data_IF_656358318561
#
_entry.id   IF_656358318561
#
_cell.length_a   1.000
_cell.length_b   1.000
_cell.length_c   1.000
_cell.angle_alpha   90.00
_cell.angle_beta   90.00
_cell.angle_gamma   90.00
#
_symmetry.space_group_name_H-M   'P 1'
#
loop_
_entity.id
_entity.type
_entity.pdbx_description
1 polymer ?
#
# COMPACT_ATOMS: atom_id res chain seq x y z
N UNK A 1 -3.71 9.37 -3.15
CA UNK A 1 -1.99 9.03 -2.80
C UNK A 1 -2.05 8.95 -3.88
N UNK A 2 -0.69 7.35 -3.89
CA UNK A 2 0.20 6.88 -5.06
C UNK A 2 -0.76 6.05 -5.61
N UNK A 3 -1.02 5.72 -6.80
CA UNK A 3 -1.16 4.01 -7.61
C UNK A 3 -0.35 3.75 -7.79
N UNK A 4 0.02 2.29 -7.53
CA UNK A 4 1.32 1.74 -8.21
C UNK A 4 1.18 0.31 -8.73
N UNK A 5 1.74 -0.17 -9.79
CA UNK A 5 1.06 -1.04 -10.48
C UNK A 5 2.40 -1.02 -11.47
N UNK A 6 3.55 -1.16 -10.91
CA UNK A 6 4.57 -1.35 -11.03
C UNK A 6 5.78 -2.00 -10.26
N UNK A 7 7.08 -2.19 -10.83
CA UNK A 7 8.14 -3.16 -9.78
C UNK A 7 9.33 -2.14 -9.58
N UNK A 8 10.35 -2.25 -8.22
CA UNK A 8 10.93 -1.44 -7.94
C UNK A 8 10.96 0.17 -7.36
N UNK A 9 9.85 0.63 -7.26
CA UNK A 9 9.27 1.87 -6.68
C UNK A 9 9.25 1.91 -5.46
N UNK A 10 10.20 3.20 -4.93
CA UNK A 10 10.27 3.85 -3.83
C UNK A 10 9.12 4.81 -3.68
N UNK A 11 8.70 4.96 -2.46
CA UNK A 11 7.95 6.66 -2.46
C UNK A 11 8.35 6.84 -0.93
N UNK A 12 9.07 7.83 -0.40
CA UNK A 12 10.01 8.67 0.49
C UNK A 12 9.60 9.77 1.55
N UNK A 13 9.48 9.73 2.57
CA UNK A 13 9.48 11.65 3.04
C UNK A 13 8.11 12.47 1.89
N UNK A 14 7.03 11.83 1.77
CA UNK A 14 6.09 12.66 1.61
C UNK A 14 5.11 12.73 2.21
N UNK A 15 4.19 13.72 2.10
CA UNK A 15 3.04 14.21 2.95
C UNK A 15 1.76 14.17 1.89
N UNK A 16 0.94 13.62 2.28
CA UNK A 16 -0.48 12.74 1.44
C UNK A 16 -1.56 13.08 2.43
N UNK A 17 -2.46 14.27 2.09
CA UNK A 17 -3.52 14.24 2.11
C UNK A 17 -5.13 14.37 1.61
N UNK A 18 -5.50 13.40 1.81
CA UNK A 18 -6.21 13.10 0.69
C UNK A 18 -7.80 12.61 1.61
N UNK A 19 -9.06 12.15 0.63
CA UNK A 19 -9.93 11.38 1.12
C UNK A 19 -10.27 9.50 0.74
N UNK A 20 -9.12 9.15 0.16
CA UNK A 20 -8.85 7.54 -0.26
C UNK A 20 -7.25 7.12 0.00
N UNK A 21 -7.06 6.50 -0.38
CA UNK A 21 -5.41 5.78 -0.37
C UNK A 21 -4.61 6.56 -0.08
N UNK A 22 -3.74 6.48 0.73
CA UNK A 22 -2.56 7.62 0.88
C UNK A 22 -1.78 6.58 0.27
N UNK A 23 -1.33 5.50 0.06
CA UNK A 23 -0.82 4.56 -1.75
C UNK A 23 -1.69 3.26 -1.56
N UNK A 24 -2.40 3.10 -2.97
CA UNK A 24 -2.66 1.62 -3.09
C UNK A 24 -1.61 1.50 -4.32
N UNK A 25 -1.69 -0.29 -3.71
CA UNK A 25 -0.92 -1.35 -4.54
C UNK A 25 -1.39 -2.31 -5.14
N UNK A 26 -1.79 -2.46 -6.46
CA UNK A 26 -2.42 -3.40 -7.13
C UNK A 26 -1.67 -4.81 -7.90
N UNK A 27 -0.38 -4.04 -7.96
CA UNK A 27 0.60 -4.82 -8.39
C UNK A 27 2.40 -4.91 -8.73
N UNK A 28 2.70 -5.77 -8.44
CA UNK A 28 4.38 -5.31 -8.22
C UNK A 28 5.46 -5.81 -7.66
N UNK A 29 6.12 -5.32 -7.46
CA UNK A 29 7.83 -6.22 -6.47
C UNK A 29 8.50 -5.15 -5.90
N UNK A 30 8.81 -5.13 -5.29
CA UNK A 30 10.47 -4.12 -4.81
C UNK A 30 9.84 -2.99 -4.04
N UNK A 31 8.90 -3.14 -3.10
CA UNK A 31 8.26 -1.87 -3.19
C UNK A 31 8.39 -1.09 -2.13
N UNK A 32 8.84 0.16 -1.67
CA UNK A 32 9.16 0.86 -0.83
C UNK A 32 8.58 1.86 -0.12
N UNK A 33 7.61 1.97 0.95
CA UNK A 33 6.76 3.06 0.88
C UNK A 33 6.76 3.50 2.68
N UNK A 34 8.44 4.29 2.64
CA UNK A 34 9.10 4.93 3.97
C UNK A 34 9.06 6.73 4.54
N UNK A 35 8.35 6.89 6.20
CA UNK A 35 9.06 8.33 6.30
C UNK A 35 7.74 8.56 5.81
N UNK A 36 7.15 8.74 5.30
CA UNK A 36 5.64 9.41 4.87
C UNK A 36 4.82 9.85 6.00
N UNK A 37 3.57 10.99 5.69
CA UNK A 37 2.71 11.18 6.61
C UNK A 37 1.38 11.42 5.74
N UNK A 38 0.38 10.47 6.19
CA UNK A 38 -0.54 10.56 5.39
C UNK A 38 -1.91 10.73 6.68
N UNK A 39 -2.70 11.45 5.59
CA UNK A 39 -4.07 11.80 6.89
C UNK A 39 -5.24 12.04 5.57
N UNK A 40 -6.30 12.30 6.34
CA UNK A 40 -7.73 12.02 6.08
C UNK A 40 -8.17 11.31 5.05
N UNK A 41 -7.23 10.09 4.47
CA UNK A 41 -8.29 9.15 3.75
C UNK A 41 -8.37 7.76 3.96
N UNK A 42 -7.83 6.71 3.59
CA UNK A 42 -7.74 5.16 3.55
C UNK A 42 -6.47 4.65 4.18
N UNK A 43 -5.60 5.50 4.24
CA UNK A 43 -4.01 4.98 4.66
C UNK A 43 -3.28 4.54 3.66
N UNK A 44 -3.00 3.11 4.03
CA UNK A 44 -1.89 2.04 3.48
C UNK A 44 -2.96 0.83 2.61
N UNK A 45 -2.90 1.04 1.33
CA UNK A 45 -3.63 -0.63 1.10
C UNK A 45 -3.18 -1.22 -0.37
N UNK A 46 -3.33 -2.47 0.32
CA UNK A 46 -2.84 -3.24 -1.08
C UNK A 46 -4.36 -4.07 -1.61
N UNK A 47 -4.39 -3.87 -2.85
CA UNK A 47 -5.45 -3.63 -3.84
C UNK A 47 -6.26 -2.65 -3.78
N UNK A 48 -7.54 -2.90 -4.12
CA UNK A 48 -8.26 -4.15 -3.80
C UNK A 48 -7.60 -5.20 -5.39
N UNK A 49 -7.05 -6.34 -5.10
CA UNK A 49 -6.13 -7.29 -5.53
C UNK A 49 -7.09 -7.84 -6.78
N UNK A 50 -6.55 -8.10 -8.10
CA UNK A 50 -7.45 -8.96 -8.95
C UNK A 50 -7.15 -10.29 -9.39
N UNK A 51 -7.76 -10.78 -10.26
CA UNK A 51 -7.35 -12.37 -10.96
C UNK A 51 -5.86 -12.45 -11.61
N UNK A 52 -4.83 -13.27 -11.19
CA UNK A 52 -3.90 -13.19 -11.55
C UNK A 52 -2.47 -11.53 -11.09
N UNK A 53 -2.93 -10.80 -10.41
CA UNK A 53 -2.21 -10.19 -9.46
C UNK A 53 -1.63 -10.26 -8.47
N UNK A 54 -0.09 -10.20 -8.48
CA UNK A 54 0.68 -10.58 -7.36
C UNK A 54 1.30 -9.22 -6.80
N UNK A 55 1.60 -8.71 -5.60
CA UNK A 55 2.00 -8.29 -4.71
C UNK A 55 3.05 -8.55 -4.37
N UNK A 56 4.80 -8.88 -4.31
CA UNK A 56 5.89 -9.36 -3.61
C UNK A 56 6.65 -8.25 -3.13
N UNK A 57 7.19 -8.70 -1.68
CA UNK A 57 8.19 -7.75 -1.12
C UNK A 57 8.42 -6.46 -0.60
N UNK A 58 7.54 -6.14 -0.15
CA UNK A 58 6.88 -5.03 0.00
C UNK A 58 7.13 -4.13 1.87
N UNK A 59 8.08 -3.33 1.84
CA UNK A 59 8.48 -2.31 2.80
C UNK A 59 8.17 -1.63 3.25
N UNK A 60 7.13 -1.25 4.61
CA UNK A 60 6.57 -0.38 4.96
C UNK A 60 6.96 0.38 6.29
N UNK A 61 7.67 1.20 6.17
CA UNK A 61 8.21 1.94 7.38
C UNK A 61 8.25 3.36 7.92
N UNK A 62 8.17 3.65 9.01
CA UNK A 62 8.15 4.98 9.30
C UNK A 62 7.13 6.00 9.28
N UNK A 63 6.26 5.38 8.70
CA UNK A 63 5.19 6.52 8.05
C UNK A 63 4.27 6.23 9.13
N UNK A 64 3.91 7.84 9.37
CA UNK A 64 2.60 8.29 10.33
C UNK A 64 1.33 8.37 9.57
N UNK A 65 0.29 7.80 10.15
CA UNK A 65 -1.16 7.74 9.76
C UNK A 65 -2.00 8.29 10.40
N UNK A 66 -2.55 9.36 10.43
CA UNK A 66 -3.14 10.44 11.29
C UNK A 66 -4.77 10.32 10.56
N UNK A 67 -5.99 10.15 11.31
CA UNK A 67 -7.38 10.90 10.82
C UNK A 67 -7.85 9.74 9.61
N UNK A 68 -7.36 8.90 9.52
CA UNK A 68 -7.51 8.15 8.78
C UNK A 68 -8.51 6.91 9.01
N UNK A 69 -9.77 6.75 7.68
CA UNK A 69 -10.54 5.48 8.09
C UNK A 69 -10.13 3.88 8.30
N UNK A 70 -8.63 4.12 7.99
CA UNK A 70 -7.89 2.59 7.98
C UNK A 70 -6.62 2.83 8.66
N UNK A 71 -5.54 1.80 9.32
CA UNK A 71 -3.97 2.23 8.67
C UNK A 71 -3.47 1.54 8.12
N UNK A 72 -3.26 0.16 7.76
CA UNK A 72 -2.96 -0.56 6.96
C UNK A 72 -4.42 -1.84 6.70
N UNK A 73 -4.56 -1.69 4.98
CA UNK A 73 -5.84 -2.96 4.88
C UNK A 73 -4.79 -3.66 3.80
N UNK A 74 -4.81 -4.54 3.40
CA UNK A 74 -4.73 -5.51 2.44
C UNK A 74 -6.30 -6.32 1.79
N UNK A 75 -6.60 -6.09 0.43
CA UNK A 75 -7.90 -6.55 0.05
C UNK A 75 -8.13 -6.91 -0.90
N UNK A 76 -8.34 -8.07 -1.21
CA UNK A 76 -8.38 -8.91 -2.19
C UNK A 76 -9.83 -9.45 -2.42
N UNK A 77 -10.09 -8.69 -3.99
CA UNK A 77 -11.57 -9.16 -4.37
C UNK A 77 -12.21 -10.74 -4.29
N UNK A 78 -13.12 -10.94 -3.65
CA UNK A 78 -14.01 -11.97 -3.05
C UNK A 78 -13.93 -12.81 -4.39
N UNK A 79 -14.02 -12.28 -5.80
CA UNK A 79 -14.47 -13.62 -7.02
C UNK A 79 -12.76 -13.40 -7.72
N UNK A 80 -11.19 -13.27 -6.82
CA UNK A 80 -10.00 -13.47 -7.63
C UNK A 80 -9.81 -14.91 -7.23
N UNK A 81 -8.70 -15.50 -8.49
CA UNK A 81 -8.85 -16.51 -8.33
C UNK A 81 -6.90 -16.31 -9.10
N UNK A 82 -5.60 -17.00 -8.68
CA UNK A 82 -4.37 -17.37 -8.77
C UNK A 82 -3.74 -15.99 -8.23
N UNK A 83 -4.05 -14.88 -7.38
CA UNK A 83 -3.66 -13.84 -7.01
C UNK A 83 -2.86 -13.84 -5.61
N UNK A 84 -1.96 -13.34 -5.66
CA UNK A 84 -0.72 -13.30 -4.12
C UNK A 84 -0.20 -12.24 -3.38
N UNK A 85 0.09 -12.43 -2.66
CA UNK A 85 0.15 -10.58 -1.60
C UNK A 85 1.64 -11.68 -1.10
N UNK A 86 2.49 -11.04 -0.45
CA UNK A 86 3.11 -12.39 0.27
C UNK A 86 4.56 -11.38 0.78
N UNK A 87 5.19 -11.34 1.75
CA UNK A 87 6.15 -10.71 1.82
C UNK A 87 6.42 -9.38 2.20
N UNK A 88 5.01 -9.06 3.07
CA UNK A 88 5.22 -8.09 3.23
C UNK A 88 5.45 -7.58 4.88
N UNK A 89 6.45 -6.59 4.92
CA UNK A 89 6.91 -5.81 6.09
C UNK A 89 6.69 -4.71 6.81
N UNK A 90 5.74 -5.01 7.63
CA UNK A 90 5.61 -3.07 8.29
C UNK A 90 6.01 -3.15 9.45
N UNK A 91 6.86 -1.83 10.24
CA UNK A 91 7.51 -1.59 11.04
C UNK A 91 7.41 -0.09 11.31
N UNK A 92 8.24 0.44 12.56
CA UNK A 92 8.31 1.67 13.21
C UNK A 92 7.24 2.69 12.63
N UNK A 93 5.85 1.95 13.08
CA UNK A 93 4.89 2.61 13.16
C UNK A 93 4.65 3.99 14.08
#
# INVERSE_FOLDING_TARGET
>A
GFNISADNITVQNSIIKNLDDCITINFGSNIIFKNNQCSGGHAISFGSIDTGKTVTDMTVSGNTVMKSMYGLRIEVKAITTCAKVSGITYSGS
#
